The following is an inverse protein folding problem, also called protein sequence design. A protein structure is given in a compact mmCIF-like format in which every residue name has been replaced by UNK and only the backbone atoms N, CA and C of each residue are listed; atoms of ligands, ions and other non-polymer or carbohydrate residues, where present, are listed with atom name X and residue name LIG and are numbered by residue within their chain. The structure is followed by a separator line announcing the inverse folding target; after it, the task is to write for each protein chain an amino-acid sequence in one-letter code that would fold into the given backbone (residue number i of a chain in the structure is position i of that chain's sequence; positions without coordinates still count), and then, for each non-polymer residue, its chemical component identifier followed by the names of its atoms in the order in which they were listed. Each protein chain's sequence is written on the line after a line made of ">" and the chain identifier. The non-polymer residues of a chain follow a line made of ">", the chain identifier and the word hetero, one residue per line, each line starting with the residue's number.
data_IF_807763128571
#
_entry.id   IF_807763128571
#
_cell.length_a   1.000
_cell.length_b   1.000
_cell.length_c   1.000
_cell.angle_alpha   90.00
_cell.angle_beta   90.00
_cell.angle_gamma   90.00
#
_symmetry.space_group_name_H-M   'P 1'
#
loop_
_entity.id
_entity.type
_entity.pdbx_description
1 polymer ?
#
# COMPACT_ATOMS: atom_id res chain seq x y z
N UNK A 1 22.84 9.98 -0.38
CA UNK A 1 21.46 9.80 -0.61
C UNK A 1 21.80 9.24 -2.37
N UNK A 2 21.48 7.99 -2.36
CA UNK A 2 21.63 7.31 -3.69
C UNK A 2 20.06 7.10 -4.14
N UNK A 3 19.65 7.27 -5.49
CA UNK A 3 18.41 7.65 -5.89
C UNK A 3 18.97 6.54 -7.25
N UNK A 4 17.98 5.56 -7.84
CA UNK A 4 17.43 5.03 -8.82
C UNK A 4 16.37 5.72 -9.62
N UNK A 5 15.98 5.79 -10.60
CA UNK A 5 15.43 5.46 -11.90
C UNK A 5 14.36 3.87 -11.92
N UNK A 6 13.62 4.02 -11.70
CA UNK A 6 12.53 2.13 -11.83
C UNK A 6 11.56 2.63 -12.86
N UNK A 7 11.32 2.06 -13.87
CA UNK A 7 9.49 2.03 -14.29
C UNK A 7 9.82 4.01 -14.79
N UNK A 8 10.44 4.25 -14.80
CA UNK A 8 10.09 5.96 -14.63
C UNK A 8 10.01 6.74 -13.31
N UNK A 9 9.95 5.73 -12.13
CA UNK A 9 9.68 6.15 -10.43
C UNK A 9 11.28 6.05 -10.04
N UNK A 10 11.63 7.50 -9.62
CA UNK A 10 12.83 8.14 -8.93
C UNK A 10 12.31 7.17 -7.47
N UNK A 11 13.10 6.08 -6.80
CA UNK A 11 13.60 5.83 -5.99
C UNK A 11 14.49 5.56 -5.11
N UNK A 12 14.65 6.31 -3.94
CA UNK A 12 15.62 6.85 -2.86
C UNK A 12 15.79 5.62 -2.07
N UNK A 13 17.31 4.80 -1.35
CA UNK A 13 17.30 3.85 -0.68
C UNK A 13 16.60 3.95 0.83
N UNK A 14 16.06 3.17 0.95
CA UNK A 14 14.82 2.83 2.22
C UNK A 14 13.71 3.47 2.12
N UNK A 15 13.67 3.81 0.85
CA UNK A 15 11.92 4.21 0.64
C UNK A 15 10.92 2.69 0.47
N UNK A 16 9.75 2.87 0.70
CA UNK A 16 8.73 2.05 0.44
C UNK A 16 8.47 2.08 -1.25
N UNK A 17 8.13 0.76 -1.67
CA UNK A 17 8.10 0.91 -3.30
C UNK A 17 6.55 0.29 -3.03
N UNK A 18 5.60 0.51 -3.35
CA UNK A 18 4.46 0.21 -4.28
C UNK A 18 4.65 -0.44 -5.25
N UNK A 19 4.03 -1.98 -5.65
CA UNK A 19 4.06 -2.91 -6.72
C UNK A 19 2.97 -2.71 -7.58
N UNK A 20 2.32 -3.03 -8.94
CA UNK A 20 0.93 -3.44 -9.09
C UNK A 20 1.15 -4.04 -10.41
N UNK A 21 0.93 -5.73 -10.49
CA UNK A 21 0.96 -6.51 -11.08
C UNK A 21 2.95 -7.16 -11.65
N UNK A 22 3.19 -5.95 -10.42
CA UNK A 22 5.15 -6.68 -10.32
C UNK A 22 5.56 -5.26 -11.43
N UNK A 23 4.98 -4.32 -11.92
CA UNK A 23 5.43 -3.33 -12.04
C UNK A 23 5.62 -2.27 -10.92
N UNK A 24 6.87 -1.72 -10.53
CA UNK A 24 7.10 -0.53 -9.98
C UNK A 24 6.37 0.99 -10.43
N UNK A 25 5.42 1.33 -9.34
CA UNK A 25 4.33 2.14 -9.65
C UNK A 25 4.60 3.46 -8.80
N UNK A 26 5.62 3.36 -7.81
CA UNK A 26 5.61 4.48 -6.87
C UNK A 26 6.17 4.07 -6.12
N UNK A 27 7.43 5.18 -5.23
CA UNK A 27 7.92 5.09 -3.94
C UNK A 27 7.85 6.09 -2.95
N UNK A 28 8.03 6.20 -1.66
CA UNK A 28 7.36 6.58 -0.34
C UNK A 28 8.26 6.76 0.72
N UNK A 29 8.20 7.65 1.58
CA UNK A 29 8.70 7.96 2.67
C UNK A 29 7.81 6.66 3.97
N UNK A 30 6.57 6.78 3.63
CA UNK A 30 5.79 5.97 4.77
C UNK A 30 5.24 4.82 4.07
N UNK A 31 4.42 3.88 4.91
CA UNK A 31 3.80 2.66 4.85
C UNK A 31 2.41 3.18 3.90
N UNK A 32 2.38 4.19 4.75
CA UNK A 32 0.75 4.74 4.37
C UNK A 32 0.55 5.65 3.14
N UNK A 33 1.42 6.34 2.88
CA UNK A 33 1.62 7.33 1.56
C UNK A 33 1.83 6.25 0.78
N UNK A 34 2.33 4.67 0.47
CA UNK A 34 2.97 4.11 -0.35
C UNK A 34 1.41 3.38 -0.74
N UNK A 35 0.49 2.90 0.11
CA UNK A 35 -0.61 2.25 0.46
C UNK A 35 -1.73 3.12 -0.63
N UNK A 36 -1.90 4.28 -0.20
CA UNK A 36 -2.54 5.65 -1.01
C UNK A 36 -2.04 5.74 -2.11
N UNK A 37 -0.78 5.86 -2.71
CA UNK A 37 -0.67 5.39 -3.96
C UNK A 37 -0.99 4.38 -4.68
N UNK A 38 -0.51 3.36 -4.08
CA UNK A 38 -1.09 1.89 -4.55
C UNK A 38 -2.94 2.03 -4.99
N UNK A 39 -3.29 2.54 -3.78
CA UNK A 39 -5.10 2.52 -4.31
C UNK A 39 -5.18 3.47 -5.01
N UNK A 40 -4.57 4.39 -5.72
CA UNK A 40 -4.65 5.63 -6.40
C UNK A 40 -4.63 4.80 -8.01
N UNK A 41 -3.43 4.40 -7.86
CA UNK A 41 -3.28 3.95 -9.22
C UNK A 41 -4.00 2.83 -9.83
N UNK A 42 -4.17 1.65 -8.47
CA UNK A 42 -5.45 0.67 -8.46
C UNK A 42 -6.76 1.33 -9.23
N UNK A 43 -7.28 2.88 -8.86
CA UNK A 43 -8.15 3.16 -8.95
C UNK A 43 -9.59 2.57 -8.53
N UNK A 44 -9.18 2.55 -6.93
CA UNK A 44 -9.96 1.86 -6.05
C UNK A 44 -11.23 2.31 -5.81
N UNK A 45 -11.20 3.64 -6.00
CA UNK A 45 -12.60 4.27 -6.40
C UNK A 45 -14.04 3.48 -7.48
N UNK A 46 -12.92 3.10 -8.25
CA UNK A 46 -13.54 2.00 -9.22
C UNK A 46 -14.56 0.89 -8.98
N UNK A 47 -14.36 0.60 -7.49
CA UNK A 47 -14.27 -0.96 -6.91
C UNK A 47 -14.82 -0.78 -5.75
N UNK A 48 -15.75 -2.12 -4.90
CA UNK A 48 -16.20 -1.61 -3.57
C UNK A 48 -15.93 -2.19 -2.85
N UNK A 49 -14.67 -3.26 -2.89
CA UNK A 49 -13.78 -3.97 -1.30
C UNK A 49 -12.27 -3.33 -1.77
N UNK A 50 -11.87 -3.30 -0.80
CA UNK A 50 -10.31 -3.31 -0.65
C UNK A 50 -10.15 -3.87 0.47
N UNK A 51 -8.96 -4.93 0.15
CA UNK A 51 -8.84 -5.84 1.15
C UNK A 51 -7.06 -5.71 1.43
N UNK A 52 -6.40 -5.83 3.09
CA UNK A 52 -5.12 -5.54 3.16
C UNK A 52 -5.03 -6.64 4.24
N UNK A 53 -3.90 -7.45 3.19
CA UNK A 53 -3.41 -8.53 4.01
C UNK A 53 -1.89 -7.79 4.87
N UNK A 54 -1.50 -7.76 6.09
CA UNK A 54 -0.60 -7.81 6.28
C UNK A 54 0.84 -8.49 7.05
N UNK A 55 1.35 -8.33 6.75
CA UNK A 55 3.04 -9.25 7.17
C UNK A 55 3.68 -9.48 8.47
N UNK A 56 4.20 -10.09 8.67
CA UNK A 56 4.57 -10.44 9.93
C UNK A 56 5.58 -9.48 10.57
N UNK A 57 5.63 -8.53 10.09
CA UNK A 57 7.12 -7.34 10.85
C UNK A 57 5.66 -6.01 10.46
N UNK A 58 4.62 -6.25 10.38
CA UNK A 58 3.77 -4.61 10.82
C UNK A 58 2.62 -4.78 11.78
N UNK A 59 2.99 -3.99 12.77
CA UNK A 59 2.34 -3.78 14.19
C UNK A 59 0.73 -3.62 14.07
N UNK A 60 -0.01 -4.45 15.05
CA UNK A 60 -1.47 -3.79 14.85
C UNK A 60 -1.36 -2.57 14.74
N UNK A 61 -1.25 -1.96 15.74
CA UNK A 61 -1.53 -0.51 16.23
C UNK A 61 -1.11 0.71 14.56
N UNK A 62 0.05 -0.15 13.84
CA UNK A 62 0.36 0.76 12.66
C UNK A 62 -0.63 0.52 11.57
N UNK A 63 -1.05 -1.01 11.10
CA UNK A 63 -2.35 -1.51 10.63
C UNK A 63 -3.56 -0.35 10.75
N UNK A 64 -3.99 -0.38 12.11
CA UNK A 64 -5.30 0.30 12.37
C UNK A 64 -5.08 1.86 12.13
N UNK A 65 -3.82 2.34 12.02
CA UNK A 65 -3.78 3.95 11.96
C UNK A 65 -4.11 4.25 10.23
N UNK A 66 -3.19 3.25 9.27
CA UNK A 66 -3.31 2.97 7.90
C UNK A 66 -4.68 2.58 7.63
N UNK A 67 -5.61 1.94 8.27
CA UNK A 67 -7.25 1.49 7.64
C UNK A 67 -7.96 2.81 7.93
N UNK A 68 -7.76 3.39 9.00
CA UNK A 68 -8.21 4.83 9.12
C UNK A 68 -7.94 5.66 8.39
N UNK A 69 -6.85 5.95 7.98
CA UNK A 69 -6.64 6.84 6.75
C UNK A 69 -7.30 6.41 5.45
N UNK A 70 -7.31 5.47 5.06
CA UNK A 70 -7.75 4.74 3.88
C UNK A 70 -8.93 4.80 3.99
N UNK A 71 -9.86 4.46 5.20
CA UNK A 71 -11.29 4.62 5.21
C UNK A 71 -11.80 6.56 4.70
N UNK A 72 -10.78 7.16 5.50
CA UNK A 72 -11.15 8.53 5.22
C UNK A 72 -10.98 9.00 3.82
N UNK A 73 -10.37 8.34 3.24
CA UNK A 73 -10.08 8.74 1.55
C UNK A 73 -10.99 8.14 0.54
N UNK A 74 -11.69 6.91 0.94
CA UNK A 74 -11.93 5.80 0.33
C UNK A 74 -13.56 5.79 1.41
N UNK A 75 -14.31 6.36 1.52
CA UNK A 75 -15.36 6.22 2.18
C UNK A 75 -16.77 5.28 1.93
N UNK A 76 -16.58 5.13 0.43
CA UNK A 76 -17.84 4.27 -0.19
C UNK A 76 -17.23 2.87 -0.38
N UNK A 77 -15.71 2.82 -0.28
CA UNK A 77 -15.02 1.58 -0.15
C UNK A 77 -15.44 0.63 1.06
N UNK A 78 -15.86 -1.06 1.00
CA UNK A 78 -15.90 -1.57 2.27
C UNK A 78 -14.50 -1.86 2.44
N UNK A 79 -13.56 -2.47 3.68
CA UNK A 79 -12.45 -2.43 3.82
C UNK A 79 -12.08 -3.35 5.37
N UNK A 80 -11.85 -4.51 4.36
CA UNK A 80 -11.28 -5.91 4.97
C UNK A 80 -9.98 -5.36 5.60
N UNK A 81 -9.32 -6.35 6.90
CA UNK A 81 -8.20 -6.50 6.99
C UNK A 81 -7.87 -7.49 7.63
N UNK A 82 -6.70 -8.70 6.93
CA UNK A 82 -6.31 -9.98 7.35
C UNK A 82 -5.08 -9.27 7.90
N UNK A 83 -4.18 -10.21 8.89
CA UNK A 83 -3.17 -10.90 8.98
C UNK A 83 -2.83 -12.26 7.62
N UNK A 84 -1.91 -11.62 7.04
CA UNK A 84 -1.27 -12.69 6.18
C UNK A 84 0.03 -12.74 6.28
N UNK A 85 0.67 -12.56 7.54
CA UNK A 85 1.94 -13.25 8.17
C UNK A 85 2.95 -13.18 6.48
N UNK A 86 3.06 -12.51 5.81
CA UNK A 86 3.97 -12.76 4.64
C UNK A 86 5.38 -11.50 4.98
N UNK A 87 6.35 -12.97 4.88
CA UNK A 87 7.48 -12.44 5.73
C UNK A 87 8.25 -11.14 4.56
N UNK A 88 8.31 -10.80 3.23
CA UNK A 88 8.84 -10.17 2.63
C UNK A 88 7.91 -9.05 2.24
N UNK A 89 6.67 -8.73 2.46
CA UNK A 89 5.52 -7.96 2.02
C UNK A 89 5.18 -6.86 3.41
N UNK A 90 5.23 -5.53 3.60
CA UNK A 90 4.72 -5.05 4.64
C UNK A 90 2.89 -5.10 4.21
N UNK A 91 2.38 -4.91 3.14
CA UNK A 91 1.07 -5.05 2.87
C UNK A 91 0.83 -5.72 1.31
N UNK A 92 -0.18 -6.89 1.11
CA UNK A 92 -0.61 -6.95 -0.25
C UNK A 92 -2.08 -6.47 -0.24
N UNK A 93 -2.29 -5.69 -0.86
CA UNK A 93 -3.62 -5.06 -1.11
C UNK A 93 -4.76 -5.51 -2.43
N UNK A 94 -5.83 -5.77 -2.06
CA UNK A 94 -6.53 -6.61 -3.28
C UNK A 94 -7.72 -5.20 -3.40
N UNK A 95 -8.50 -5.38 -4.43
CA UNK A 95 -8.85 -4.14 -4.78
C UNK A 95 -10.22 -4.73 -5.87
N UNK A 96 -11.11 -4.63 -5.58
CA UNK A 96 -12.33 -5.75 -6.15
C UNK A 96 -13.80 -5.11 -6.04
#
# INVERSE_FOLDING_TARGET
>A
TRSVEIDGVKVNEGEIIALHNGKLIASAKSLEEASLKFLEHAQADDYELITLFYGQDVKRPRVNKIVDVIREKYPDNEIEVQDGGQPHYQFIISVE
#
